data_IF_521990530140
#
_entry.id   IF_521990530140
#
_cell.length_a   1.000
_cell.length_b   1.000
_cell.length_c   1.000
_cell.angle_alpha   90.00
_cell.angle_beta   90.00
_cell.angle_gamma   90.00
#
_symmetry.space_group_name_H-M   'P 1'
#
loop_
_entity.id
_entity.type
_entity.pdbx_description
1 polymer ?
#
# COMPACT_ATOMS: atom_id res chain seq x y z
N UNK A 1 8.54 12.72 27.31
CA UNK A 1 7.75 12.92 26.20
C UNK A 1 8.22 11.12 25.44
N UNK A 2 6.45 10.73 25.08
CA UNK A 2 6.87 9.15 24.57
C UNK A 2 7.44 9.54 23.06
N UNK A 3 7.75 8.54 22.52
CA UNK A 3 8.67 8.29 21.18
C UNK A 3 8.40 6.66 20.30
N UNK A 4 7.87 7.12 18.90
CA UNK A 4 8.31 6.19 18.00
C UNK A 4 8.94 6.34 16.65
N UNK A 5 9.37 5.56 17.03
CA UNK A 5 10.35 5.70 15.70
C UNK A 5 10.53 4.95 14.60
N UNK A 6 9.66 5.27 13.64
CA UNK A 6 9.19 4.55 12.32
C UNK A 6 9.86 4.42 11.41
N UNK A 7 11.36 4.49 11.36
CA UNK A 7 12.89 4.31 10.60
C UNK A 7 12.87 2.43 10.34
N UNK A 8 12.90 2.05 11.32
CA UNK A 8 12.92 0.26 11.67
C UNK A 8 11.82 -0.25 11.17
N UNK A 9 10.75 0.33 11.50
CA UNK A 9 9.25 -0.24 10.58
C UNK A 9 9.23 -0.56 8.98
N UNK A 10 9.90 1.03 8.96
CA UNK A 10 9.92 1.00 7.12
C UNK A 10 11.01 0.14 6.48
N UNK A 11 12.23 -0.20 7.27
CA UNK A 11 12.51 -1.14 6.58
C UNK A 11 12.29 -2.33 7.16
N UNK A 12 11.68 -3.21 8.03
CA UNK A 12 11.04 -4.76 8.46
C UNK A 12 9.78 -4.46 7.13
N UNK A 13 8.64 -3.71 6.91
CA UNK A 13 7.59 -3.59 6.04
C UNK A 13 8.00 -3.64 4.57
N UNK A 14 9.21 -2.76 4.57
CA UNK A 14 9.35 -3.51 2.82
C UNK A 14 10.50 -4.43 2.54
N UNK A 15 10.74 -4.71 3.66
CA UNK A 15 11.72 -6.42 3.48
C UNK A 15 10.04 -7.63 3.19
N UNK A 16 9.26 -7.39 4.16
CA UNK A 16 7.63 -8.07 4.32
C UNK A 16 7.27 -7.83 3.05
N UNK A 17 7.26 -6.77 2.42
CA UNK A 17 6.44 -6.23 1.12
C UNK A 17 7.28 -7.51 -0.14
N UNK A 18 8.96 -6.87 -0.01
CA UNK A 18 9.21 -7.38 -1.01
C UNK A 18 9.49 -9.31 -1.33
N UNK A 19 9.43 -9.62 0.41
CA UNK A 19 9.25 -10.93 0.30
C UNK A 19 7.63 -11.80 -0.08
N UNK A 20 6.87 -10.92 0.15
CA UNK A 20 5.36 -11.64 0.08
C UNK A 20 4.65 -11.49 -1.17
N UNK A 21 5.35 -10.26 -2.42
CA UNK A 21 5.79 -10.74 -3.65
C UNK A 21 6.23 -11.44 -3.85
N UNK A 22 7.66 -11.87 -4.08
CA UNK A 22 8.16 -13.04 -4.44
C UNK A 22 7.62 -14.44 -4.15
N UNK A 23 6.92 -14.40 -3.07
CA UNK A 23 6.03 -16.00 -2.51
C UNK A 23 4.65 -15.84 -3.64
N UNK A 24 4.13 -14.68 -3.83
CA UNK A 24 3.16 -14.70 -4.67
C UNK A 24 3.09 -15.22 -6.09
N UNK A 25 4.59 -14.80 -6.60
CA UNK A 25 4.47 -14.20 -8.06
C UNK A 25 4.50 -16.08 -8.64
N UNK A 26 4.84 -16.93 -8.09
CA UNK A 26 4.41 -18.42 -8.70
C UNK A 26 3.27 -18.77 -8.71
N UNK A 27 2.52 -18.75 -7.59
CA UNK A 27 0.97 -18.35 -7.55
C UNK A 27 0.08 -17.52 -8.87
N UNK A 28 0.70 -16.50 -9.17
CA UNK A 28 0.42 -15.54 -10.12
C UNK A 28 0.28 -16.05 -11.56
N UNK A 29 1.61 -16.54 -11.89
CA UNK A 29 1.96 -16.86 -12.81
C UNK A 29 1.62 -18.62 -13.25
N UNK A 30 1.70 -19.51 -12.32
CA UNK A 30 1.92 -20.94 -12.62
C UNK A 30 0.60 -21.78 -11.93
N UNK A 31 -0.13 -20.94 -10.77
CA UNK A 31 -0.85 -21.56 -9.65
C UNK A 31 -2.34 -21.53 -9.57
N UNK A 32 -3.16 -21.00 -8.83
CA UNK A 32 -4.73 -20.73 -9.14
C UNK A 32 -4.80 -19.46 -9.28
N UNK A 33 -4.01 -18.51 -9.72
CA UNK A 33 -4.05 -16.89 -10.47
C UNK A 33 -3.51 -17.10 -11.78
N UNK A 34 -3.33 -18.48 -12.44
CA UNK A 34 -3.00 -18.34 -13.42
C UNK A 34 -4.24 -17.65 -14.34
N UNK A 35 -3.88 -16.63 -15.41
CA UNK A 35 -4.04 -15.39 -16.51
C UNK A 35 -4.76 -14.87 -15.76
N UNK A 36 -4.93 -13.90 -14.50
CA UNK A 36 -5.50 -13.54 -13.86
C UNK A 36 -4.50 -12.15 -14.23
N UNK A 37 -4.85 -10.94 -13.93
CA UNK A 37 -4.15 -9.89 -13.73
C UNK A 37 -4.04 -9.06 -12.26
N UNK A 38 -3.01 -8.49 -11.71
CA UNK A 38 -3.41 -7.95 -10.35
C UNK A 38 -3.72 -6.31 -10.71
N UNK A 39 -5.20 -5.86 -10.71
CA UNK A 39 -5.40 -4.46 -10.59
C UNK A 39 -4.89 -3.63 -10.01
N UNK A 40 -4.97 -3.77 -8.41
CA UNK A 40 -4.72 -3.41 -7.14
C UNK A 40 -3.63 -4.09 -6.21
N UNK A 41 -3.15 -3.04 -5.43
CA UNK A 41 -1.94 -3.78 -4.74
C UNK A 41 -2.25 -2.78 -3.01
N UNK A 42 -2.57 -3.42 -2.29
CA UNK A 42 -2.89 -3.09 -0.92
C UNK A 42 -2.42 -3.19 0.32
N UNK A 43 -1.68 -2.38 1.03
CA UNK A 43 -1.27 -2.70 2.73
C UNK A 43 -2.24 -2.38 3.33
N UNK A 44 -3.08 -3.36 4.05
CA UNK A 44 -3.61 -3.01 4.63
C UNK A 44 -3.21 -2.61 6.47
N UNK A 45 -3.62 -2.25 7.17
CA UNK A 45 -2.85 -2.29 8.48
C UNK A 45 -3.91 -2.05 9.33
N UNK A 46 -4.13 -1.74 10.84
CA UNK A 46 -4.66 -2.09 11.91
C UNK A 46 -3.64 -1.61 12.96
N UNK A 47 -4.54 -1.24 14.32
CA UNK A 47 -3.62 -0.52 15.37
C UNK A 47 -4.28 -1.37 16.56
N UNK A 48 -5.11 -2.15 16.35
CA UNK A 48 -6.53 -2.58 17.86
C UNK A 48 -5.27 -4.19 18.33
N UNK A 49 -5.52 -4.89 18.80
CA UNK A 49 -5.49 -6.18 19.08
C UNK A 49 -3.53 -6.01 19.39
N UNK A 50 -2.47 -6.49 18.75
CA UNK A 50 -1.80 -6.74 18.31
C UNK A 50 -0.57 -5.80 17.23
N UNK A 51 -1.50 -4.63 16.64
CA UNK A 51 -1.30 -3.86 15.46
C UNK A 51 -0.51 -4.68 14.28
N UNK A 52 -0.91 -4.64 13.26
CA UNK A 52 -0.69 -5.44 12.09
C UNK A 52 -0.39 -5.10 10.86
N UNK A 53 -0.24 -5.64 9.90
CA UNK A 53 0.23 -5.05 8.25
C UNK A 53 0.25 -6.20 7.72
N UNK A 54 -0.73 -6.28 6.74
CA UNK A 54 -0.94 -7.09 5.84
C UNK A 54 -0.80 -6.45 4.05
N UNK A 55 -0.85 -7.63 3.00
CA UNK A 55 -0.69 -7.46 1.83
C UNK A 55 -1.77 -7.99 0.83
N UNK A 56 -2.70 -7.08 0.15
CA UNK A 56 -3.37 -8.25 -0.73
C UNK A 56 -3.15 -7.36 -2.07
N UNK A 57 -3.59 -8.55 -3.04
CA UNK A 57 -3.62 -8.52 -4.30
C UNK A 57 -4.51 -8.32 -4.71
N UNK A 58 -5.00 -7.77 -5.37
CA UNK A 58 -6.76 -7.73 -6.17
C UNK A 58 -6.62 -7.58 -7.48
N UNK A 59 -7.15 -8.87 -8.41
CA UNK A 59 -7.72 -8.84 -9.68
C UNK A 59 -9.26 -8.70 -10.19
N UNK A 60 -9.72 -8.35 -9.47
CA UNK A 60 -11.35 -7.48 -10.01
C UNK A 60 -11.29 -7.23 -11.10
N UNK A 61 -10.23 -6.72 -11.74
CA UNK A 61 -10.66 -5.85 -13.11
C UNK A 61 -9.77 -6.23 -13.85
N UNK A 62 -9.70 -7.50 -13.95
CA UNK A 62 -8.57 -8.62 -14.61
C UNK A 62 -9.83 -9.14 -15.87
N UNK A 63 -9.49 -8.95 -17.23
CA UNK A 63 -10.11 -9.52 -18.15
C UNK A 63 -10.64 -10.71 -18.07
N UNK A 64 -10.62 -12.18 -16.86
CA UNK A 64 -11.51 -12.89 -16.18
C UNK A 64 -12.15 -12.38 -14.89
N UNK A 65 -12.79 -11.37 -15.04
CA UNK A 65 -12.90 -11.43 -13.84
C UNK A 65 -13.94 -12.46 -12.82
N UNK A 66 -14.64 -13.46 -13.31
CA UNK A 66 -15.48 -13.91 -12.61
C UNK A 66 -15.04 -15.99 -11.95
N UNK A 67 -13.09 -15.51 -11.65
CA UNK A 67 -12.74 -17.03 -10.92
C UNK A 67 -12.86 -16.53 -9.69
N UNK A 68 -12.99 -17.90 -8.61
CA UNK A 68 -12.69 -17.54 -7.09
C UNK A 68 -11.63 -16.68 -6.61
N UNK A 69 -10.57 -16.46 -7.32
CA UNK A 69 -9.39 -15.65 -7.23
C UNK A 69 -9.46 -13.95 -7.38
N UNK A 70 -10.06 -13.46 -6.90
CA UNK A 70 -10.71 -12.43 -7.20
C UNK A 70 -10.11 -11.14 -6.59
N UNK A 71 -9.74 -11.55 -5.21
CA UNK A 71 -8.79 -10.97 -4.14
C UNK A 71 -8.11 -11.85 -3.14
N UNK A 72 -6.95 -11.96 -3.21
CA UNK A 72 -5.96 -12.45 -2.50
C UNK A 72 -5.53 -11.95 -1.64
N UNK A 73 -5.73 -12.07 -0.09
CA UNK A 73 -4.96 -11.86 1.08
C UNK A 73 -3.85 -12.45 1.67
N UNK A 74 -2.74 -11.64 1.89
CA UNK A 74 -1.75 -12.69 2.02
C UNK A 74 -1.84 -13.31 3.95
N UNK A 75 -1.68 -14.82 3.57
CA UNK A 75 -2.56 -15.29 5.00
C UNK A 75 -1.28 -14.59 6.08
N UNK A 76 -0.17 -14.31 5.67
CA UNK A 76 1.02 -14.04 6.72
C UNK A 76 0.64 -12.28 7.15
N UNK A 77 0.18 -12.31 8.16
CA UNK A 77 0.18 -11.19 8.90
C UNK A 77 1.61 -10.60 9.69
N UNK A 78 1.74 -9.45 9.31
CA UNK A 78 3.11 -8.44 9.27
C UNK A 78 3.17 -8.01 11.56
N UNK A 79 3.19 -8.75 12.30
CA UNK A 79 2.69 -8.04 13.89
C UNK A 79 3.73 -7.25 14.09
N UNK A 80 2.88 -6.01 14.66
CA UNK A 80 3.64 -5.06 15.07
C UNK A 80 2.88 -4.23 16.37
N UNK A 81 3.54 -4.77 17.64
CA UNK A 81 2.76 -4.55 18.88
C UNK A 81 3.46 -3.42 19.30
N UNK A 82 4.41 -3.09 18.92
CA UNK A 82 4.76 -1.41 19.22
C UNK A 82 3.93 -0.16 18.84
N UNK A 83 2.73 -1.06 17.36
CA UNK A 83 1.68 -0.12 17.03
C UNK A 83 1.37 0.17 17.83
N UNK A 84 0.15 -0.65 18.66
CA UNK A 84 -0.67 -0.79 19.15
C UNK A 84 0.01 -0.26 20.54
N UNK A 85 0.92 -0.38 21.41
CA UNK A 85 1.83 0.64 22.65
C UNK A 85 1.27 1.89 22.12
N UNK A 86 1.57 2.41 21.05
CA UNK A 86 2.06 3.71 20.66
C UNK A 86 0.27 4.46 20.64
N UNK A 87 -0.38 3.90 20.10
CA UNK A 87 -2.10 4.21 20.32
C UNK A 87 -2.84 4.52 21.93
N UNK A 88 -2.12 3.33 22.72
CA UNK A 88 -2.33 3.64 23.88
C UNK A 88 -1.31 4.70 25.05
N UNK A 89 -0.70 4.90 24.20
CA UNK A 89 0.72 5.68 24.65
C UNK A 89 0.14 7.36 24.52
N UNK A 90 -0.62 7.45 22.76
CA UNK A 90 -0.98 8.57 22.37
C UNK A 90 -2.17 9.33 22.99
N UNK A 91 -2.95 7.76 22.95
CA UNK A 91 -4.44 8.31 24.23
C UNK A 91 -4.17 9.01 25.94
N UNK A 92 -3.49 7.92 25.96
CA UNK A 92 -2.48 8.56 27.99
C UNK A 92 -1.92 9.87 27.59
N UNK A 93 -1.13 10.49 26.48
CA UNK A 93 -0.35 11.81 27.00
C UNK A 93 -0.04 11.73 25.33
N UNK A 94 1.16 13.41 25.11
CA UNK A 94 1.55 13.68 24.03
C UNK A 94 2.77 12.62 23.87
N UNK A 95 2.60 12.62 22.40
CA UNK A 95 4.14 11.06 21.75
C UNK A 95 4.78 11.52 19.94
N UNK A 96 5.89 11.85 19.91
CA UNK A 96 6.81 12.19 18.72
C UNK A 96 6.79 10.67 18.14
N UNK A 97 6.26 10.95 16.81
CA UNK A 97 6.59 9.76 15.36
C UNK A 97 7.86 10.47 15.11
N UNK A 98 8.54 9.93 14.51
CA UNK A 98 9.57 9.81 14.03
C UNK A 98 9.41 9.08 12.62
N UNK A 99 9.47 9.88 10.93
CA UNK A 99 8.89 8.94 9.95
C UNK A 99 10.43 8.75 9.20
N UNK A 100 10.02 7.82 8.52
CA UNK A 100 11.25 7.44 7.76
C UNK A 100 12.55 8.02 7.13
N UNK A 101 11.95 9.48 6.71
CA UNK A 101 13.26 10.80 6.52
C UNK A 101 13.51 11.75 7.59
N UNK A 102 13.17 11.04 9.12
CA UNK A 102 13.78 12.11 9.91
C UNK A 102 12.72 12.86 10.50
N UNK A 103 11.54 13.77 9.33
CA UNK A 103 10.69 14.24 9.97
C UNK A 103 10.14 13.69 11.51
N UNK A 104 10.16 14.87 12.48
CA UNK A 104 9.18 14.91 13.45
C UNK A 104 7.60 14.89 13.73
N UNK A 105 6.94 14.23 13.42
CA UNK A 105 5.23 14.71 14.06
C UNK A 105 5.00 14.50 15.37
N UNK A 106 4.98 15.82 16.12
CA UNK A 106 4.07 16.26 17.08
C UNK A 106 3.17 15.41 17.55
N UNK A 107 2.01 14.83 18.49
CA UNK A 107 1.20 13.88 18.66
C UNK A 107 0.18 14.75 19.79
N UNK A 108 -0.56 15.47 19.53
CA UNK A 108 -1.21 15.66 21.04
C UNK A 108 -1.79 14.46 21.94
N UNK A 109 -1.84 14.90 22.94
CA UNK A 109 -2.74 14.03 23.85
C UNK A 109 -4.06 13.08 22.78
N UNK A 110 -4.39 11.93 22.56
CA UNK A 110 -5.75 11.88 22.13
C UNK A 110 -5.69 12.02 20.42
N UNK A 111 -4.22 12.64 19.98
CA UNK A 111 -4.94 12.66 18.94
C UNK A 111 -4.33 10.92 18.16
N UNK A 112 -4.94 10.29 18.08
CA UNK A 112 -5.12 8.70 17.72
C UNK A 112 -4.70 8.36 15.90
N UNK A 113 -5.91 9.92 15.67
CA UNK A 113 -5.90 10.32 13.87
C UNK A 113 -4.28 10.70 13.37
N UNK A 114 -3.42 11.08 14.33
CA UNK A 114 -2.50 11.88 13.64
C UNK A 114 -1.19 10.26 13.81
N UNK A 115 -1.33 9.81 14.36
CA UNK A 115 -0.73 8.02 14.88
C UNK A 115 -1.19 7.56 13.43
N UNK A 116 -2.42 7.54 13.11
CA UNK A 116 -2.65 6.62 11.82
C UNK A 116 -2.11 7.33 11.17
N UNK A 117 -2.37 8.44 10.58
CA UNK A 117 -1.66 9.04 9.36
C UNK A 117 -0.50 8.75 9.41
N UNK A 118 0.51 8.83 10.55
CA UNK A 118 1.67 8.70 10.40
C UNK A 118 2.38 7.59 9.87
N UNK A 119 1.59 6.57 10.45
CA UNK A 119 1.79 5.11 9.67
C UNK A 119 1.29 4.84 8.16
N UNK A 120 -0.24 5.65 8.04
CA UNK A 120 -0.45 5.43 6.78
C UNK A 120 0.66 6.21 5.60
N UNK A 121 1.06 7.36 6.31
CA UNK A 121 1.75 7.92 5.73
C UNK A 121 3.78 7.30 5.28
N UNK A 122 4.23 6.40 6.03
CA UNK A 122 5.33 5.33 6.45
C UNK A 122 4.49 4.35 5.11
N UNK A 123 3.45 3.69 5.17
CA UNK A 123 3.10 2.65 4.85
C UNK A 123 3.09 2.95 2.74
N UNK A 124 2.71 3.92 2.90
CA UNK A 124 2.98 4.76 1.40
C UNK A 124 4.28 5.06 0.67
N UNK A 125 4.87 5.39 1.78
CA UNK A 125 6.50 5.74 1.18
C UNK A 125 6.96 4.11 0.86
N UNK A 126 6.59 3.02 1.46
CA UNK A 126 6.95 1.55 1.78
C UNK A 126 6.13 1.26 0.35
N UNK A 127 5.32 1.23 -0.35
CA UNK A 127 4.48 1.42 -1.54
C UNK A 127 5.30 1.77 -2.70
N UNK A 128 5.73 2.90 -2.44
CA UNK A 128 6.21 3.85 -3.68
C UNK A 128 7.47 3.09 -3.71
N UNK A 129 8.84 3.18 -2.49
CA UNK A 129 9.80 2.75 -2.78
C UNK A 129 9.64 1.37 -3.51
N UNK A 130 8.92 0.34 -2.91
CA UNK A 130 8.95 -1.11 -3.99
C UNK A 130 8.42 -0.72 -5.17
N UNK A 131 7.51 0.33 -5.76
CA UNK A 131 7.48 0.64 -7.03
C UNK A 131 8.60 0.99 -7.99
N UNK A 132 9.31 1.81 -7.09
CA UNK A 132 10.36 2.66 -7.64
C UNK A 132 12.19 1.65 -7.99
N UNK A 133 12.01 0.72 -6.99
CA UNK A 133 12.89 -0.45 -7.00
C UNK A 133 12.47 -1.53 -7.93
N UNK A 134 11.42 -1.65 -8.39
CA UNK A 134 10.91 -2.62 -9.19
C UNK A 134 10.42 -3.86 -8.50
N UNK A 135 10.21 -4.17 -7.54
CA UNK A 135 9.73 -5.01 -6.37
C UNK A 135 8.48 -6.08 -7.44
N UNK A 136 7.50 -4.60 -7.90
CA UNK A 136 6.46 -5.72 -8.59
C UNK A 136 6.63 -6.18 -10.16
N UNK A 137 7.88 -5.38 -10.46
CA UNK A 137 8.07 -6.07 -11.90
C UNK A 137 7.34 -7.00 -12.33
N UNK A 138 7.70 -8.66 -11.42
CA UNK A 138 7.45 -9.87 -11.92
C UNK A 138 6.04 -10.23 -11.93
N UNK A 139 4.71 -9.56 -11.25
CA UNK A 139 3.74 -9.50 -10.72
C UNK A 139 2.98 -9.37 -12.60
N UNK A 140 1.94 -10.25 -12.99
CA UNK A 140 1.35 -10.04 -14.04
C UNK A 140 -0.24 -8.85 -13.89
N UNK A 141 0.52 -7.53 -14.28
CA UNK A 141 -0.60 -6.61 -13.60
C UNK A 141 -1.24 -6.02 -14.93
N UNK A 142 -2.72 -5.68 -14.90
CA UNK A 142 -2.62 -4.30 -15.71
C UNK A 142 -2.21 -3.44 -15.80
N UNK A 143 -2.30 -2.37 -17.15
CA UNK A 143 -1.72 -1.35 -17.35
C UNK A 143 -2.18 0.01 -16.49
N UNK A 144 -3.21 -0.31 -15.48
CA UNK A 144 -3.52 0.53 -14.36
C UNK A 144 -3.64 0.34 -13.39
N UNK A 145 -2.66 -1.02 -13.08
CA UNK A 145 -2.26 -1.17 -11.09
C UNK A 145 -2.71 -0.33 -10.70
N UNK A 146 -3.26 0.04 -9.52
CA UNK A 146 -3.72 1.25 -8.38
C UNK A 146 -2.68 0.35 -7.31
N UNK A 147 -1.86 1.21 -6.59
CA UNK A 147 -1.28 1.04 -5.69
C UNK A 147 -2.14 1.55 -4.15
N UNK A 148 -2.41 1.28 -3.01
CA UNK A 148 -3.00 1.42 -1.82
C UNK A 148 -2.60 1.39 -0.54
N UNK A 149 -2.81 2.05 0.54
CA UNK A 149 -2.88 1.85 1.85
C UNK A 149 -4.38 2.05 2.61
N UNK A 150 -4.34 1.04 3.59
CA UNK A 150 -5.92 1.69 4.00
C UNK A 150 -5.66 0.72 5.69
N UNK A 151 -6.51 1.73 6.39
CA UNK A 151 -6.37 1.07 8.16
C UNK A 151 -7.95 0.48 7.91
N UNK A 152 -7.85 -0.94 8.98
CA UNK A 152 -8.91 -1.44 9.25
C UNK A 152 -10.29 -0.66 9.88
N UNK A 153 -10.27 0.41 9.92
CA UNK A 153 -11.77 1.26 10.94
C UNK A 153 -11.77 2.24 9.21
N UNK A 154 -11.21 2.31 8.50
CA UNK A 154 -11.70 3.58 7.30
C UNK A 154 -10.72 4.56 7.27
N UNK A 155 -10.09 4.80 8.97
CA UNK A 155 -9.75 6.46 9.13
C UNK A 155 -8.60 6.87 8.02
N UNK A 156 -8.27 5.93 7.59
CA UNK A 156 -7.05 6.05 6.42
C UNK A 156 -7.14 5.46 5.11
N UNK A 157 -7.20 6.52 3.81
CA UNK A 157 -7.24 6.05 2.87
C UNK A 157 -6.18 6.43 1.69
N UNK A 158 -5.26 5.93 1.10
CA UNK A 158 -4.27 6.71 -0.14
C UNK A 158 -4.54 5.36 -1.13
N UNK A 159 -5.19 5.80 -2.49
CA UNK A 159 -4.98 5.75 -3.61
C UNK A 159 -3.30 5.91 -4.19
N UNK A 160 -3.07 5.19 -5.19
CA UNK A 160 -1.96 6.08 -6.66
C UNK A 160 -2.20 4.77 -7.54
N UNK A 161 -1.43 5.25 -8.58
CA UNK A 161 -1.41 3.96 -9.68
C UNK A 161 0.05 3.49 -9.85
N UNK A 162 0.26 2.33 -10.20
CA UNK A 162 1.77 2.81 -10.52
C UNK A 162 1.81 2.38 -11.93
N UNK A 163 2.13 3.51 -12.35
CA UNK A 163 2.91 4.03 -13.81
C UNK A 163 3.70 2.86 -13.90
N UNK A 164 3.37 2.47 -16.22
CA UNK A 164 4.49 1.83 -16.32
C UNK A 164 5.08 3.14 -16.81
N UNK A 165 6.83 3.33 -16.52
CA UNK A 165 7.13 4.25 -17.61
C UNK A 165 6.81 4.26 -18.97
N UNK A 166 6.50 6.10 -18.99
CA UNK A 166 6.40 6.28 -20.52
C UNK A 166 5.27 5.46 -21.42
N UNK A 167 4.41 5.65 -21.08
CA UNK A 167 3.72 5.95 -22.51
C UNK A 167 3.04 7.12 -22.68
N UNK A 168 4.00 7.99 -23.16
CA UNK A 168 4.22 9.22 -24.13
C UNK A 168 3.05 8.72 -25.45
N UNK A 169 1.91 8.53 -25.30
CA UNK A 169 1.04 8.46 -25.85
C UNK A 169 0.41 9.73 -26.53
N UNK A 170 1.22 10.66 -26.76
CA UNK A 170 0.03 11.72 -27.44
C UNK A 170 -1.31 11.59 -27.78
N UNK A 171 -2.14 11.98 -26.94
CA UNK A 171 -3.62 11.95 -27.54
C UNK A 171 -3.67 12.43 -28.99
N UNK A 172 -4.40 11.45 -29.88
CA UNK A 172 -4.43 11.69 -31.18
C UNK A 172 -5.32 13.08 -31.46
N UNK A 173 -5.03 14.29 -31.49
CA UNK A 173 -5.40 15.40 -31.58
C UNK A 173 -7.31 15.10 -32.64
N UNK A 174 -7.74 15.90 -31.61
CA UNK A 174 -8.66 16.65 -32.21
C UNK A 174 -8.83 16.82 -33.59
N UNK A 175 -9.38 16.27 -34.43
CA UNK A 175 -9.57 16.87 -36.08
C UNK A 175 -10.07 18.23 -36.22
N UNK A 176 -9.74 19.37 -36.32
CA UNK A 176 -10.69 20.40 -36.39
C UNK A 176 -11.70 19.83 -37.83
N UNK A 177 -12.90 20.01 -37.55
CA UNK A 177 -13.86 20.09 -38.69
C UNK A 177 -14.09 21.47 -38.86
N UNK A 178 -13.56 21.72 -40.13
CA UNK A 178 -13.47 22.76 -40.71
C UNK A 178 -14.55 22.97 -41.64
N UNK A 179 -15.57 23.00 -41.18
CA UNK A 179 -16.72 23.14 -41.96
C UNK A 179 -16.90 24.98 -42.53
N UNK A 180 -16.57 24.71 -44.21
CA UNK A 180 -16.54 26.01 -44.77
C UNK A 180 -17.85 25.58 -45.63
N UNK A 181 -18.68 27.20 -46.25
CA UNK A 181 -19.47 26.91 -47.03
C UNK A 181 -20.57 26.78 -46.57
#
# INVERSE_FOLDING_TARGET
MKRLDLRKDFADVSAYVAERVKAFVPAANDGPGKGKRVSRIDVGFGLHQSGWVCLVFDTRRSPEPDGEWNEYIEDTVLERPKWAKACEAVEAGPLTAVLPDGTRRELAAGDTGGLVAALGDMLRAVLLQARDSGVFAALPKTPRCELGVEEQDGSYGWPAYESRGTDNRAEPGAAADGGGV
#
